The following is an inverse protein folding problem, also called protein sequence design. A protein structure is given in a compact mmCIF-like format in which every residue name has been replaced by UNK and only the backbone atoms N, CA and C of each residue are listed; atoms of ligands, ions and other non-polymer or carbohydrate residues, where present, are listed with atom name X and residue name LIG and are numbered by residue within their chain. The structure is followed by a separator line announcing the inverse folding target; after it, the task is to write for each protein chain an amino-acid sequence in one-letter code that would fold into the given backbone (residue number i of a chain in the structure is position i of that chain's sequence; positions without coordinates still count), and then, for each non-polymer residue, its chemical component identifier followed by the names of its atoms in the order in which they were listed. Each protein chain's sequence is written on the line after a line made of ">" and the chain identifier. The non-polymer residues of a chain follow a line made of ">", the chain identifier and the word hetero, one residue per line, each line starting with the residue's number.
data_IF_983593972141
#
_entry.id   IF_983593972141
#
_cell.length_a   1.000
_cell.length_b   1.000
_cell.length_c   1.000
_cell.angle_alpha   90.00
_cell.angle_beta   90.00
_cell.angle_gamma   90.00
#
_symmetry.space_group_name_H-M   'P 1'
#
loop_
_entity.id
_entity.type
_entity.pdbx_description
1 polymer ?
#
# COMPACT_ATOMS: atom_id res chain seq x y z
N UNK A 1 -19.71 6.34 -13.45
CA UNK A 1 -19.49 5.20 -14.14
C UNK A 1 -18.75 4.74 -13.29
N UNK A 2 -18.55 3.00 -13.34
CA UNK A 2 -17.49 2.51 -12.60
C UNK A 2 -16.10 2.38 -12.91
N UNK A 3 -15.20 3.91 -13.26
CA UNK A 3 -14.19 3.43 -13.56
C UNK A 3 -13.01 3.64 -12.63
N UNK A 4 -12.81 2.80 -12.52
CA UNK A 4 -11.52 1.69 -11.17
C UNK A 4 -10.35 2.91 -11.77
N UNK A 5 -10.04 4.05 -12.62
CA UNK A 5 -9.30 4.54 -13.27
C UNK A 5 -9.05 5.79 -13.63
N UNK A 6 -7.88 6.61 -13.57
CA UNK A 6 -8.03 7.82 -13.97
C UNK A 6 -9.05 8.51 -14.65
N UNK A 7 -8.96 10.01 -14.41
CA UNK A 7 -10.20 10.71 -15.81
C UNK A 7 -9.52 10.02 -17.00
N UNK A 8 -10.97 10.10 -17.78
CA UNK A 8 -11.00 9.80 -19.05
C UNK A 8 -11.94 10.83 -20.04
N UNK A 9 -11.34 11.65 -20.63
CA UNK A 9 -12.12 12.26 -21.26
C UNK A 9 -11.95 12.09 -23.23
N UNK A 10 -13.24 12.53 -23.72
CA UNK A 10 -13.37 11.99 -25.88
C UNK A 10 -12.36 10.61 -25.78
N UNK A 11 -12.08 9.12 -24.85
CA UNK A 11 -11.74 8.46 -24.88
C UNK A 11 -9.75 8.44 -24.68
N UNK A 12 -9.43 9.23 -24.00
CA UNK A 12 -8.02 9.65 -23.71
C UNK A 12 -7.88 10.17 -22.54
N UNK A 13 -6.55 9.72 -21.48
CA UNK A 13 -6.33 10.19 -20.30
C UNK A 13 -5.96 11.85 -20.13
N UNK A 14 -6.86 12.55 -19.47
CA UNK A 14 -7.48 13.60 -19.40
C UNK A 14 -5.57 14.36 -19.14
N UNK A 15 -4.79 13.63 -18.05
CA UNK A 15 -3.73 14.40 -17.65
C UNK A 15 -3.05 13.12 -18.24
N UNK A 16 -1.41 13.91 -18.51
CA UNK A 16 -0.21 13.10 -18.87
C UNK A 16 0.47 12.87 -17.28
N UNK A 17 1.00 11.85 -17.08
CA UNK A 17 1.96 11.34 -15.86
C UNK A 17 3.38 11.59 -16.00
N UNK A 18 3.71 12.58 -15.86
CA UNK A 18 4.94 13.01 -15.31
C UNK A 18 4.94 12.95 -14.03
N UNK A 19 5.42 11.71 -13.22
CA UNK A 19 5.65 11.57 -11.91
C UNK A 19 6.71 12.07 -11.34
N UNK A 20 6.60 12.92 -10.14
CA UNK A 20 7.72 12.97 -9.39
C UNK A 20 7.55 11.88 -8.14
N UNK A 21 8.70 11.11 -7.91
CA UNK A 21 8.63 10.10 -6.28
C UNK A 21 9.15 10.40 -5.12
N UNK A 22 8.94 9.85 -4.04
CA UNK A 22 10.32 10.31 -3.12
C UNK A 22 9.99 8.83 -2.30
N UNK A 23 11.00 8.11 -2.11
CA UNK A 23 11.16 7.31 -0.93
C UNK A 23 11.86 7.18 0.12
N UNK A 24 10.96 7.08 1.64
CA UNK A 24 12.19 7.11 2.68
C UNK A 24 11.66 5.79 3.33
N UNK A 25 13.28 5.21 3.98
CA UNK A 25 12.95 4.04 4.56
C UNK A 25 14.38 4.31 5.43
N UNK A 26 13.66 3.99 6.76
CA UNK A 26 13.91 4.29 7.84
C UNK A 26 14.40 2.66 8.66
N UNK A 27 15.26 2.50 8.97
CA UNK A 27 15.56 1.32 10.32
C UNK A 27 15.98 0.86 11.26
N UNK A 28 15.40 0.68 12.17
CA UNK A 28 16.11 0.61 13.47
C UNK A 28 15.39 -0.52 14.47
N UNK A 29 16.21 -0.27 16.00
CA UNK A 29 16.07 -1.31 16.58
C UNK A 29 14.57 -0.60 17.95
N UNK A 30 13.49 -1.07 18.54
CA UNK A 30 12.91 -0.87 19.30
C UNK A 30 13.01 -1.63 20.07
N UNK A 31 13.17 -2.02 21.68
CA UNK A 31 13.49 -2.77 22.49
C UNK A 31 13.39 -3.98 21.94
N UNK A 32 14.59 -3.92 21.17
CA UNK A 32 15.30 -5.31 20.71
C UNK A 32 14.51 -5.78 19.35
N UNK A 33 13.46 -4.87 19.32
CA UNK A 33 12.75 -5.57 17.91
C UNK A 33 13.31 -4.52 16.35
N UNK A 34 13.51 -5.43 15.68
CA UNK A 34 13.54 -4.46 14.18
C UNK A 34 12.81 -3.94 13.61
N UNK A 35 12.75 -2.35 13.66
CA UNK A 35 11.89 -1.24 13.20
C UNK A 35 11.97 -0.80 11.85
N UNK A 36 11.17 -1.02 10.84
CA UNK A 36 11.33 -0.46 9.65
C UNK A 36 10.28 0.24 9.62
N UNK A 37 10.42 1.89 9.22
CA UNK A 37 9.32 2.81 9.01
C UNK A 37 9.36 2.96 7.80
N UNK A 38 8.67 3.31 6.43
CA UNK A 38 8.48 3.40 4.92
C UNK A 38 7.54 4.64 5.01
N UNK A 39 7.84 5.93 4.12
CA UNK A 39 6.81 6.78 3.48
C UNK A 39 7.76 6.71 2.04
N UNK A 40 6.21 6.32 1.31
CA UNK A 40 6.36 6.66 -0.16
C UNK A 40 5.29 8.03 -0.43
N UNK A 41 5.86 9.05 -1.04
CA UNK A 41 5.04 10.53 -1.82
C UNK A 41 5.69 10.07 -3.41
N UNK A 42 4.03 10.68 -3.90
CA UNK A 42 4.39 10.64 -5.12
C UNK A 42 3.40 12.13 -5.74
N UNK A 43 4.06 12.67 -6.90
CA UNK A 43 3.13 13.90 -7.14
C UNK A 43 3.35 13.46 -8.90
N UNK A 44 2.00 13.76 -9.57
CA UNK A 44 1.78 14.08 -11.01
C UNK A 44 1.84 15.46 -11.41
N UNK A 45 2.83 15.89 -12.06
CA UNK A 45 3.07 17.26 -12.49
C UNK A 45 2.46 17.44 -14.03
N UNK A 46 2.14 16.04 -14.31
CA UNK A 46 1.00 16.65 -15.71
C UNK A 46 -0.43 16.58 -15.67
N UNK A 47 -0.60 16.54 -14.33
CA UNK A 47 -2.34 16.77 -13.78
C UNK A 47 -2.44 18.18 -12.95
N UNK A 48 -3.25 18.86 -13.46
CA UNK A 48 -3.61 20.30 -12.78
C UNK A 48 -4.50 19.98 -11.53
N UNK A 49 -4.92 18.98 -10.62
CA UNK A 49 -5.59 18.55 -9.65
C UNK A 49 -5.91 16.99 -9.20
N UNK A 50 -5.85 16.55 -8.10
CA UNK A 50 -5.95 15.11 -7.97
C UNK A 50 -4.75 14.09 -8.18
N UNK A 51 -3.52 15.00 -7.91
CA UNK A 51 -2.17 14.64 -8.27
C UNK A 51 -1.09 14.36 -7.33
N UNK A 52 -1.85 13.81 -6.08
CA UNK A 52 -0.80 13.44 -4.88
C UNK A 52 -1.43 12.00 -4.53
N UNK A 53 -0.37 11.25 -4.21
CA UNK A 53 -0.41 9.99 -3.44
C UNK A 53 0.87 10.18 -2.66
N UNK A 54 0.09 9.65 -1.52
CA UNK A 54 1.25 8.85 -0.27
C UNK A 54 0.55 7.84 0.34
N UNK A 55 1.86 6.99 1.09
CA UNK A 55 1.72 6.02 1.96
C UNK A 55 2.72 5.73 2.41
N UNK A 56 2.22 5.34 3.80
CA UNK A 56 3.11 5.28 5.10
C UNK A 56 3.03 3.92 5.80
N UNK A 57 4.31 2.90 6.48
CA UNK A 57 4.10 1.67 6.91
C UNK A 57 4.82 1.52 8.00
N UNK A 58 4.71 1.01 9.11
CA UNK A 58 5.30 0.61 10.00
C UNK A 58 5.43 -0.80 9.92
N UNK A 59 6.60 -1.86 10.38
CA UNK A 59 6.81 -2.77 10.80
C UNK A 59 8.12 -3.20 12.23
N UNK A 60 7.15 -3.93 12.78
CA UNK A 60 7.79 -4.44 13.88
C UNK A 60 8.21 -6.13 14.35
N UNK A 61 9.54 -6.08 14.39
CA UNK A 61 9.94 -7.51 14.06
C UNK A 61 10.19 -7.94 12.71
N UNK A 62 10.13 -9.05 12.68
CA UNK A 62 10.79 -9.92 11.35
C UNK A 62 10.50 -11.22 11.55
N UNK A 63 9.24 -11.72 10.73
CA UNK A 63 8.83 -13.06 10.46
C UNK A 63 9.74 -14.05 9.38
N UNK A 64 10.48 -13.43 9.02
CA UNK A 64 11.58 -14.19 8.20
C UNK A 64 12.43 -15.01 8.99
N UNK A 65 12.51 -14.70 10.28
CA UNK A 65 13.25 -15.25 11.46
C UNK A 65 12.45 -16.81 12.35
N UNK A 66 13.70 -17.39 12.46
CA UNK A 66 12.64 -18.44 13.26
C UNK A 66 12.01 -18.15 14.75
N UNK A 67 10.70 -18.52 14.53
CA UNK A 67 10.22 -17.81 16.05
C UNK A 67 10.20 -16.75 16.42
N UNK A 68 10.25 -15.80 15.23
CA UNK A 68 9.94 -14.58 15.21
C UNK A 68 8.54 -13.61 14.95
N UNK A 69 8.06 -12.81 15.76
CA UNK A 69 6.74 -12.31 15.46
C UNK A 69 7.12 -11.16 14.64
N UNK A 70 5.75 -10.63 13.34
CA UNK A 70 5.94 -9.44 12.78
C UNK A 70 4.55 -8.64 13.18
N UNK A 71 4.78 -7.55 13.38
CA UNK A 71 3.51 -6.79 13.61
C UNK A 71 3.65 -5.50 12.49
N UNK A 72 2.57 -5.24 11.72
CA UNK A 72 3.13 -3.96 10.77
C UNK A 72 1.48 -3.26 10.45
N UNK A 73 1.36 -1.91 10.10
CA UNK A 73 0.27 -1.55 9.41
C UNK A 73 0.63 -0.26 8.17
N UNK A 74 0.00 -0.83 7.49
CA UNK A 74 0.35 0.63 6.51
C UNK A 74 -1.34 1.25 6.35
N UNK A 75 -0.90 2.60 6.00
CA UNK A 75 -2.01 3.60 5.15
C UNK A 75 -1.67 3.96 4.23
N UNK A 76 -2.37 4.46 3.18
CA UNK A 76 -2.34 4.73 1.70
C UNK A 76 -3.79 6.03 1.38
N UNK A 77 -3.05 6.90 1.05
CA UNK A 77 -4.04 7.86 0.06
C UNK A 77 -3.36 8.16 -1.65
N UNK A 78 -4.36 7.84 -2.63
CA UNK A 78 -3.86 7.59 -3.84
C UNK A 78 -5.23 9.03 -4.02
N UNK A 79 -4.88 10.01 -4.71
CA UNK A 79 -5.63 11.30 -5.47
C UNK A 79 -5.60 10.61 -6.84
N UNK A 80 -6.77 10.81 -7.91
CA UNK A 80 -7.39 10.07 -9.17
C UNK A 80 -6.22 9.76 -10.21
N UNK A 81 -5.54 11.07 -10.34
CA UNK A 81 -4.54 10.82 -11.44
C UNK A 81 -3.28 10.78 -10.73
N UNK A 82 -3.29 10.62 -9.60
CA UNK A 82 -1.57 10.93 -9.01
C UNK A 82 -0.41 10.10 -9.84
N UNK A 83 -0.74 8.90 -9.57
CA UNK A 83 -0.12 7.86 -10.42
C UNK A 83 -1.43 7.13 -11.34
N UNK A 84 -0.60 6.38 -12.90
CA UNK A 84 -1.55 5.78 -13.50
C UNK A 84 -1.85 4.33 -12.62
N UNK A 85 -3.03 4.20 -12.49
CA UNK A 85 -4.17 3.17 -11.88
C UNK A 85 -3.58 1.72 -12.47
N UNK A 86 -3.14 1.72 -13.75
CA UNK A 86 -2.89 0.64 -14.65
C UNK A 86 -1.35 -0.39 -13.98
N UNK A 87 -0.78 1.05 -13.23
CA UNK A 87 0.67 0.58 -12.60
C UNK A 87 1.03 0.38 -11.07
N UNK A 88 -0.20 0.38 -10.44
CA UNK A 88 -0.02 0.70 -9.24
C UNK A 88 -0.20 -0.72 -8.57
N UNK A 89 0.24 -0.94 -7.46
CA UNK A 89 0.65 -2.13 -6.22
C UNK A 89 -0.91 -2.81 -6.74
N UNK A 90 -0.91 -4.18 -6.27
CA UNK A 90 -1.48 -5.19 -6.50
C UNK A 90 -2.50 -5.80 -4.98
N UNK A 91 -1.80 -5.39 -4.07
CA UNK A 91 -1.89 -5.91 -3.01
C UNK A 91 -3.62 -5.05 -2.16
N UNK A 92 -3.61 -3.99 -2.99
CA UNK A 92 -4.82 -2.89 -2.47
C UNK A 92 -5.86 -3.58 -3.94
N UNK A 93 -6.85 -3.41 -2.82
CA UNK A 93 -8.38 -3.37 -4.36
C UNK A 93 -8.55 -2.42 -4.53
N UNK A 94 -8.39 -1.11 -4.33
CA UNK A 94 -8.46 -0.18 -5.46
C UNK A 94 -6.43 0.93 -5.67
N UNK A 95 -6.54 0.60 -7.19
CA UNK A 95 -5.26 1.48 -7.73
C UNK A 95 -5.23 2.56 -7.82
N UNK A 96 -6.19 3.44 -7.86
CA UNK A 96 -6.34 4.85 -7.54
C UNK A 96 -7.57 5.46 -6.61
N UNK A 97 -7.80 6.84 -6.71
CA UNK A 97 -8.90 7.35 -6.33
C UNK A 97 -9.04 6.72 -4.53
N UNK A 98 -8.49 6.34 -3.64
CA UNK A 98 -8.47 5.90 -2.59
C UNK A 98 -7.55 5.87 -1.50
N UNK A 99 -8.24 5.43 -0.51
CA UNK A 99 -7.63 5.57 1.03
C UNK A 99 -8.27 4.32 1.28
N UNK A 100 -6.67 4.25 2.52
CA UNK A 100 -7.53 2.68 3.17
C UNK A 100 -6.47 2.03 4.18
N UNK A 101 -6.50 1.51 5.10
CA UNK A 101 -5.33 0.86 6.35
C UNK A 101 -5.30 -0.17 5.85
N UNK A 102 -4.18 -0.86 6.22
CA UNK A 102 -3.75 -2.43 6.21
C UNK A 102 -3.33 -2.86 7.48
N UNK A 103 -3.95 -3.35 8.60
CA UNK A 103 -2.88 -3.98 9.82
C UNK A 103 -2.80 -5.15 9.58
N UNK A 104 -1.57 -5.85 9.83
CA UNK A 104 -1.04 -7.32 10.32
C UNK A 104 0.01 -7.83 11.42
N UNK A 105 -0.55 -9.27 10.96
CA UNK A 105 0.56 -10.01 12.52
C UNK A 105 1.25 -11.14 11.15
N UNK A 106 2.25 -11.55 11.59
CA UNK A 106 2.76 -12.66 11.05
C UNK A 106 3.84 -13.65 12.18
N UNK A 107 4.49 -14.60 11.55
CA UNK A 107 4.95 -15.49 12.26
C UNK A 107 5.79 -16.22 11.76
N UNK A 108 7.01 -16.24 12.00
CA UNK A 108 8.35 -17.12 11.67
C UNK A 108 8.05 -18.80 12.02
N UNK A 109 7.99 -19.88 11.48
CA UNK A 109 8.20 -20.93 11.92
C UNK A 109 8.88 -21.55 12.26
N UNK A 110 9.99 -21.50 10.63
CA UNK A 110 11.37 -21.49 10.68
C UNK A 110 11.73 -20.96 9.71
N UNK A 111 13.21 -21.32 8.89
CA UNK A 111 13.95 -20.96 7.96
C UNK A 111 13.50 -20.44 6.64
N UNK A 112 11.55 -21.47 6.38
CA UNK A 112 11.59 -21.76 4.86
C UNK A 112 10.08 -21.52 5.21
N UNK A 113 9.60 -21.68 6.47
CA UNK A 113 7.91 -21.28 6.43
C UNK A 113 7.74 -20.32 7.59
N UNK A 114 6.84 -19.55 6.66
CA UNK A 114 6.50 -18.35 7.84
C UNK A 114 4.55 -17.75 6.87
N UNK A 115 3.88 -17.29 8.18
CA UNK A 115 2.95 -16.89 7.71
C UNK A 115 2.41 -15.31 7.81
N UNK A 116 1.75 -15.11 7.32
CA UNK A 116 1.22 -13.14 8.17
C UNK A 116 -0.71 -13.47 7.41
N UNK A 117 -0.93 -12.89 8.30
CA UNK A 117 -2.69 -12.57 8.36
C UNK A 117 -2.74 -10.75 8.34
N UNK A 118 -3.37 -10.49 7.51
CA UNK A 118 -3.63 -8.76 6.95
C UNK A 118 -5.29 -8.87 6.95
N UNK A 119 -5.27 -7.41 7.05
CA UNK A 119 -6.81 -7.23 7.38
C UNK A 119 -7.12 -5.88 6.49
N UNK A 120 -8.00 -5.19 5.88
CA UNK A 120 -7.96 -4.71 4.79
C UNK A 120 -9.21 -3.80 5.24
N UNK A 121 -9.24 -2.09 5.44
CA UNK A 121 -10.57 -1.49 5.19
C UNK A 121 -10.13 -0.47 4.22
N UNK A 122 -10.49 -0.25 3.08
CA UNK A 122 -10.53 0.70 1.63
C UNK A 122 -11.94 1.11 1.49
N UNK A 123 -11.44 2.69 1.31
CA UNK A 123 -12.63 2.97 0.49
C UNK A 123 -12.50 3.76 -0.58
N UNK A 124 -12.80 4.09 -2.14
CA UNK A 124 -13.11 5.01 -2.98
C UNK A 124 -13.33 6.07 -2.45
N UNK A 125 -13.17 7.13 -3.06
CA UNK A 125 -13.52 8.44 -2.69
C UNK A 125 -14.88 8.64 -2.80
N UNK A 126 -15.62 8.57 -4.14
CA UNK A 126 -16.99 8.80 -4.46
C UNK A 126 -17.32 7.36 -4.26
N UNK A 127 -17.29 6.52 -3.12
CA UNK A 127 -17.99 5.88 -2.61
C UNK A 127 -18.50 6.00 -1.07
N UNK A 128 -19.51 5.62 -0.51
CA UNK A 128 -20.11 5.94 0.41
C UNK A 128 -19.68 4.75 1.42
N UNK A 129 -19.21 3.60 1.07
CA UNK A 129 -18.99 2.65 1.50
C UNK A 129 -17.30 2.20 1.61
N UNK A 130 -16.75 1.35 2.56
CA UNK A 130 -15.59 1.15 2.99
C UNK A 130 -15.87 -0.78 2.22
N UNK A 131 -14.99 -1.47 1.46
CA UNK A 131 -14.72 -2.45 1.29
C UNK A 131 -13.64 -3.13 2.44
N UNK A 132 -14.07 -4.24 3.10
CA UNK A 132 -13.55 -5.14 4.42
C UNK A 132 -12.92 -6.21 3.54
N UNK A 133 -11.50 -6.55 3.28
CA UNK A 133 -11.17 -8.13 2.96
C UNK A 133 -9.95 -8.41 4.21
N UNK A 134 -9.61 -9.92 4.18
CA UNK A 134 -8.76 -10.12 5.31
C UNK A 134 -7.99 -11.40 3.81
N UNK A 135 -6.61 -11.29 4.22
CA UNK A 135 -5.58 -12.12 3.02
C UNK A 135 -4.89 -13.10 4.34
N UNK A 136 -4.56 -14.32 3.64
CA UNK A 136 -3.83 -15.13 4.75
C UNK A 136 -2.54 -15.96 3.74
N UNK A 137 -1.64 -15.26 4.33
CA UNK A 137 -0.32 -15.52 3.22
C UNK A 137 0.71 -16.33 4.01
N UNK A 138 1.03 -17.94 3.35
CA UNK A 138 1.68 -19.01 3.97
C UNK A 138 2.57 -18.98 2.83
N UNK A 139 3.86 -18.81 3.19
CA UNK A 139 5.26 -18.12 2.36
C UNK A 139 5.84 -19.42 2.84
N UNK A 140 6.63 -20.30 1.39
CA UNK A 140 7.55 -20.91 1.70
C UNK A 140 8.56 -20.54 0.99
N UNK A 141 10.48 -20.85 1.21
CA UNK A 141 11.52 -20.38 0.83
C UNK A 141 12.21 -21.76 0.84
N UNK A 142 12.89 -21.63 -0.12
CA UNK A 142 13.51 -23.22 -0.12
C UNK A 142 15.12 -22.52 -1.13
#
# INVERSE_FOLDING_TARGET
>A
GLSRTNRVGAGRLVSDFELLDLQLVARTEWADWPLELRLDLARNLGADDQDEAARISAVLGDRRQPQQWEIGLAAQRIQRDAVLAAASEDDWWFHSFARGVMPWVGYGFNEHLSLRLAAFEERRDEANDSVRRYLFDLQARW
#
